data_IF_637266346564
#
_entry.id   IF_637266346564
#
_cell.length_a   1.000
_cell.length_b   1.000
_cell.length_c   1.000
_cell.angle_alpha   90.00
_cell.angle_beta   90.00
_cell.angle_gamma   90.00
#
_symmetry.space_group_name_H-M   'P 1'
#
loop_
_entity.id
_entity.type
_entity.pdbx_description
1 polymer ?
#
# COMPACT_ATOMS: atom_id res chain seq x y z
N UNK A 1 7.81 -9.74 -20.44
CA UNK A 1 6.60 -9.50 -20.67
C UNK A 1 5.70 -7.95 -20.31
N UNK A 2 4.63 -8.08 -20.63
CA UNK A 2 3.89 -6.88 -21.03
C UNK A 2 2.46 -7.28 -19.46
N UNK A 3 3.09 -6.14 -18.67
CA UNK A 3 1.83 -6.68 -17.85
C UNK A 3 1.05 -5.37 -16.74
N UNK A 4 -0.41 -5.94 -16.97
CA UNK A 4 -1.10 -4.33 -17.23
C UNK A 4 -1.53 -4.54 -15.32
N UNK A 5 -1.62 -3.58 -15.43
CA UNK A 5 -1.05 -3.07 -13.26
C UNK A 5 -1.66 -2.10 -13.22
N UNK A 6 -3.05 -1.25 -12.23
CA UNK A 6 -3.57 -0.13 -11.87
C UNK A 6 -2.78 0.49 -11.12
N UNK A 7 -2.32 1.55 -10.75
CA UNK A 7 -2.20 2.40 -9.62
C UNK A 7 -2.69 2.93 -8.92
N UNK A 8 -3.14 1.66 -7.39
CA UNK A 8 -3.98 1.68 -6.77
C UNK A 8 -2.99 2.20 -5.35
N UNK A 9 -1.87 1.35 -5.06
CA UNK A 9 -1.29 1.37 -3.88
C UNK A 9 0.11 1.80 -4.35
N UNK A 10 0.56 3.14 -4.43
CA UNK A 10 2.15 3.60 -4.65
C UNK A 10 3.28 3.16 -4.18
N UNK A 11 3.42 3.13 -3.22
CA UNK A 11 4.39 1.98 -2.06
C UNK A 11 4.33 0.89 -2.83
N UNK A 12 3.40 -0.23 -2.92
CA UNK A 12 3.34 -1.68 -3.58
C UNK A 12 3.92 -1.09 -4.69
N UNK A 13 3.23 -0.67 -5.28
CA UNK A 13 3.69 -0.43 -7.19
C UNK A 13 4.85 -0.43 -7.53
N UNK A 14 5.59 0.79 -6.73
CA UNK A 14 6.80 1.37 -6.92
C UNK A 14 8.05 -0.09 -6.60
N UNK A 15 7.40 -0.83 -5.76
CA UNK A 15 8.50 -2.15 -5.72
C UNK A 15 7.98 -2.93 -6.73
N UNK A 16 6.75 -2.99 -6.83
CA UNK A 16 6.64 -4.35 -8.00
C UNK A 16 7.18 -3.86 -9.46
N UNK A 17 7.38 -2.53 -9.56
CA UNK A 17 7.72 -2.17 -10.78
C UNK A 17 9.31 -2.33 -11.73
N UNK A 18 10.25 -2.71 -10.16
CA UNK A 18 11.28 -2.74 -10.32
C UNK A 18 11.89 -3.70 -11.35
N UNK A 19 11.36 -4.84 -11.37
CA UNK A 19 11.15 -6.01 -12.15
C UNK A 19 11.88 -5.58 -13.64
N UNK A 20 12.91 -6.43 -14.58
CA UNK A 20 12.91 -6.31 -16.25
C UNK A 20 11.64 -6.28 -17.17
N UNK A 21 10.32 -6.28 -16.43
CA UNK A 21 9.01 -6.25 -17.63
C UNK A 21 8.62 -4.80 -17.73
N UNK A 22 7.96 -4.88 -18.82
CA UNK A 22 7.08 -3.75 -19.22
C UNK A 22 5.67 -3.64 -18.33
N UNK A 23 5.40 -2.50 -17.42
CA UNK A 23 4.40 -2.77 -16.73
C UNK A 23 3.31 -1.54 -17.16
N UNK A 24 2.07 -1.48 -18.39
CA UNK A 24 1.28 -0.96 -18.49
C UNK A 24 0.09 -0.67 -17.47
N UNK A 25 0.46 0.85 -17.81
CA UNK A 25 -0.47 1.92 -16.17
C UNK A 25 -1.14 2.23 -17.11
N UNK A 26 -2.89 2.22 -16.96
CA UNK A 26 -3.68 2.56 -17.24
C UNK A 26 -3.38 4.27 -16.61
N UNK A 27 -3.59 5.32 -17.93
CA UNK A 27 -3.88 6.55 -17.80
C UNK A 27 -5.08 7.12 -18.04
N UNK A 28 -5.85 8.28 -17.61
CA UNK A 28 -6.76 8.92 -17.97
C UNK A 28 -6.62 10.59 -18.04
N UNK A 29 -7.44 10.90 -18.63
CA UNK A 29 -6.95 12.72 -19.00
C UNK A 29 -7.23 13.26 -17.63
N UNK A 30 -8.17 12.94 -16.83
CA UNK A 30 -7.98 13.36 -15.64
C UNK A 30 -7.41 13.42 -14.29
N UNK A 31 -6.60 11.49 -14.85
CA UNK A 31 -5.43 11.26 -13.72
C UNK A 31 -6.32 10.72 -12.51
N UNK A 32 -7.71 10.32 -12.58
CA UNK A 32 -8.46 9.41 -11.79
C UNK A 32 -8.32 8.25 -11.19
N UNK A 33 -8.88 7.91 -10.31
CA UNK A 33 -8.63 6.83 -9.21
C UNK A 33 -8.45 5.78 -10.10
N UNK A 34 -9.24 5.30 -11.17
CA UNK A 34 -9.22 4.57 -12.62
C UNK A 34 -8.12 4.30 -13.32
N UNK A 35 -7.39 5.42 -13.90
CA UNK A 35 -6.83 5.64 -14.29
C UNK A 35 -5.49 7.17 -14.53
N UNK A 36 -4.51 6.68 -13.05
CA UNK A 36 -3.83 7.49 -12.21
C UNK A 36 -2.56 7.86 -13.55
N UNK A 37 -2.33 6.80 -14.04
CA UNK A 37 -0.69 6.56 -14.76
C UNK A 37 0.19 6.64 -13.54
N UNK A 38 1.63 7.11 -13.88
CA UNK A 38 2.72 7.39 -13.01
C UNK A 38 2.57 7.45 -11.70
N UNK A 39 3.46 7.59 -10.86
CA UNK A 39 3.71 8.25 -10.15
C UNK A 39 4.09 9.65 -10.31
N UNK A 40 3.68 10.66 -9.19
CA UNK A 40 4.32 12.01 -9.02
C UNK A 40 5.29 12.24 -7.82
N UNK A 41 5.10 11.07 -6.67
CA UNK A 41 6.17 11.31 -5.71
C UNK A 41 7.30 10.19 -5.54
N UNK A 42 6.84 9.28 -6.59
CA UNK A 42 8.34 7.83 -6.92
C UNK A 42 8.80 8.33 -8.60
N UNK A 43 9.66 7.98 -8.40
CA UNK A 43 10.47 7.48 -9.72
C UNK A 43 10.47 6.37 -10.36
N UNK A 44 9.77 6.15 -11.11
CA UNK A 44 9.44 4.45 -11.67
C UNK A 44 10.40 4.44 -12.72
N UNK A 45 10.92 3.10 -13.16
CA UNK A 45 11.66 2.79 -13.91
C UNK A 45 10.86 3.45 -15.36
N UNK A 46 11.91 3.20 -16.08
CA UNK A 46 11.11 3.40 -18.14
C UNK A 46 10.46 2.30 -18.11
N UNK A 47 10.62 1.11 -17.74
CA UNK A 47 9.64 0.04 -17.82
C UNK A 47 8.01 0.02 -17.67
N UNK A 48 7.98 1.48 -16.49
CA UNK A 48 6.32 1.68 -16.43
C UNK A 48 5.56 2.71 -17.26
N UNK A 49 5.02 1.86 -18.32
CA UNK A 49 4.84 2.84 -19.51
C UNK A 49 2.90 3.16 -19.16
N UNK A 50 2.98 4.56 -19.33
CA UNK A 50 1.20 5.12 -19.43
C UNK A 50 0.64 4.59 -20.41
N UNK A 51 -0.38 3.79 -20.61
CA UNK A 51 -1.21 3.72 -21.99
C UNK A 51 -2.77 3.98 -21.61
N UNK A 52 -3.37 4.41 -22.49
CA UNK A 52 -4.93 4.92 -22.87
C UNK A 52 -5.71 3.48 -22.40
N UNK A 53 -6.70 3.72 -22.45
CA UNK A 53 -8.12 2.88 -22.72
C UNK A 53 -8.22 2.31 -24.04
N UNK A 54 -7.74 3.06 -25.06
CA UNK A 54 -7.92 3.04 -26.79
C UNK A 54 -7.17 2.16 -26.97
N UNK A 55 -5.42 2.89 -26.84
CA UNK A 55 -4.25 1.99 -26.80
C UNK A 55 -4.41 0.54 -26.09
N UNK A 56 -5.10 0.30 -24.87
CA UNK A 56 -4.97 -0.89 -24.16
C UNK A 56 -6.03 -2.30 -25.43
N UNK A 57 -6.81 -1.01 -26.11
CA UNK A 57 -7.40 -2.61 -27.00
C UNK A 57 -7.18 -3.21 -28.05
N UNK A 58 -5.96 -2.77 -28.57
CA UNK A 58 -4.88 -3.07 -29.34
C UNK A 58 -3.26 -3.58 -28.81
N UNK A 59 -2.91 -2.79 -27.57
CA UNK A 59 -1.67 -3.80 -26.88
C UNK A 59 -2.00 -4.94 -26.76
N UNK A 60 -0.36 -5.62 -26.81
CA UNK A 60 -0.65 -6.96 -26.26
C UNK A 60 -0.46 -7.04 -24.99
N UNK A 61 -1.12 -7.70 -23.74
CA UNK A 61 -1.19 -7.95 -22.74
C UNK A 61 -0.64 -9.48 -22.47
N UNK A 62 0.26 -9.62 -21.97
CA UNK A 62 0.88 -10.98 -21.53
C UNK A 62 0.10 -11.58 -20.41
N UNK A 63 0.09 -10.93 -19.25
CA UNK A 63 -0.75 -11.22 -17.57
C UNK A 63 -1.38 -9.98 -17.33
N UNK A 64 -2.21 -9.71 -16.37
CA UNK A 64 -3.19 -8.67 -15.80
C UNK A 64 -2.86 -8.71 -14.35
N UNK A 65 -2.42 -7.87 -14.01
CA UNK A 65 -2.81 -7.73 -11.99
C UNK A 65 -3.87 -6.52 -11.30
N UNK A 66 -4.94 -7.40 -10.99
CA UNK A 66 -5.85 -6.92 -10.75
C UNK A 66 -5.60 -6.96 -8.97
N UNK A 67 -6.12 -5.61 -8.49
CA UNK A 67 -5.74 -5.00 -7.09
C UNK A 67 -7.35 -4.71 -6.62
N UNK A 68 -8.29 -4.50 -7.09
CA UNK A 68 -9.58 -4.05 -6.40
C UNK A 68 -10.71 -4.91 -7.20
N UNK A 69 -11.94 -5.22 -6.84
CA UNK A 69 -12.76 -5.94 -7.63
C UNK A 69 -13.13 -5.14 -8.70
N UNK A 70 -13.42 -3.85 -8.93
CA UNK A 70 -13.81 -2.93 -10.29
C UNK A 70 -12.74 -3.48 -11.86
N UNK A 71 -11.26 -3.45 -11.26
CA UNK A 71 -10.38 -4.20 -12.23
C UNK A 71 -10.64 -5.13 -12.88
N UNK A 72 -11.41 -5.94 -12.90
CA UNK A 72 -12.03 -7.21 -13.40
C UNK A 72 -12.82 -6.42 -15.04
N UNK A 73 -13.53 -5.86 -14.48
CA UNK A 73 -14.21 -4.68 -15.23
C UNK A 73 -13.95 -3.59 -16.16
N UNK A 74 -12.95 -3.09 -15.38
CA UNK A 74 -12.27 -2.32 -16.52
C UNK A 74 -11.32 -2.99 -17.08
N UNK A 75 -10.51 -3.81 -16.96
CA UNK A 75 -9.60 -4.82 -17.78
C UNK A 75 -10.68 -5.13 -18.72
N UNK A 76 -12.08 -6.03 -18.95
CA UNK A 76 -12.57 -6.23 -19.95
C UNK A 76 -13.26 -5.25 -20.67
N UNK A 77 -13.84 -4.19 -20.49
CA UNK A 77 -13.39 -3.23 -20.98
C UNK A 77 -12.59 -2.21 -21.94
N UNK A 78 -11.79 -2.69 -21.40
CA UNK A 78 -10.86 -1.36 -22.21
C UNK A 78 -9.50 -2.19 -22.48
N UNK A 79 -9.28 -4.09 -22.52
CA UNK A 79 -8.29 -4.83 -23.07
C UNK A 79 -9.26 -5.28 -24.54
N UNK A 80 -10.73 -5.66 -24.34
CA UNK A 80 -11.75 -6.52 -24.71
C UNK A 80 -11.74 -7.77 -24.83
N UNK A 81 -10.50 -8.20 -23.59
CA UNK A 81 -10.29 -9.57 -23.29
C UNK A 81 -10.79 -9.41 -21.90
N UNK A 82 -10.93 -10.79 -21.79
CA UNK A 82 -11.56 -11.47 -20.43
C UNK A 82 -10.60 -11.98 -19.17
N UNK A 83 -10.25 -11.69 -18.10
CA UNK A 83 -9.12 -11.61 -17.38
C UNK A 83 -9.74 -13.28 -16.70
N UNK A 84 -8.73 -13.47 -16.80
CA UNK A 84 -8.60 -15.87 -16.66
C UNK A 84 -8.96 -16.14 -17.71
N UNK A 85 -9.43 -15.99 -18.72
CA UNK A 85 -9.87 -16.87 -19.64
C UNK A 85 -9.61 -16.19 -21.17
N UNK A 86 -9.38 -15.16 -21.53
CA UNK A 86 -8.60 -14.88 -23.17
C UNK A 86 -7.23 -14.10 -22.35
N UNK A 87 -6.96 -13.80 -21.25
CA UNK A 87 -5.60 -13.39 -20.66
C UNK A 87 -5.59 -13.99 -19.68
N UNK A 88 -4.12 -14.17 -19.40
CA UNK A 88 -3.98 -14.77 -17.85
C UNK A 88 -4.30 -13.33 -17.00
N UNK A 89 -4.72 -13.67 -15.35
CA UNK A 89 -4.84 -12.78 -14.58
C UNK A 89 -4.98 -13.29 -13.16
N UNK A 90 -3.87 -12.22 -12.25
CA UNK A 90 -3.85 -12.29 -10.96
C UNK A 90 -4.77 -11.37 -10.24
N UNK A 91 -4.90 -11.71 -8.86
CA UNK A 91 -5.74 -10.59 -8.22
C UNK A 91 -4.78 -10.25 -6.83
N UNK A 92 -4.48 -9.22 -6.81
CA UNK A 92 -3.27 -9.16 -5.53
C UNK A 92 -4.36 -8.52 -4.70
N UNK A 93 -4.38 -9.06 -3.26
CA UNK A 93 -5.09 -8.59 -2.15
C UNK A 93 -4.65 -8.50 -0.95
N UNK A 94 -4.63 -6.97 -0.80
CA UNK A 94 -4.04 -5.72 -0.46
C UNK A 94 -4.69 -5.84 1.37
N UNK A 95 -5.12 -6.02 1.53
CA UNK A 95 -6.48 -5.32 2.46
C UNK A 95 -6.41 -6.58 3.38
N UNK A 96 -7.11 -6.56 4.47
CA UNK A 96 -7.93 -7.41 5.71
C UNK A 96 -9.39 -7.21 5.09
N UNK A 97 -10.12 -8.18 5.27
CA UNK A 97 -11.68 -8.45 5.55
C UNK A 97 -11.98 -7.38 6.25
N UNK A 98 -13.32 -6.77 5.58
CA UNK A 98 -15.02 -5.99 6.27
C UNK A 98 -15.66 -6.21 5.36
N UNK A 99 -16.71 -5.90 6.62
CA UNK A 99 -17.02 -5.43 7.55
C UNK A 99 -16.84 -6.47 9.06
N UNK A 100 -16.76 -7.33 8.73
CA UNK A 100 -16.46 -9.04 9.35
C UNK A 100 -14.83 -9.70 9.32
N UNK A 101 -14.13 -9.68 10.68
CA UNK A 101 -13.29 -9.98 10.37
C UNK A 101 -12.80 -11.97 10.09
N UNK A 102 -13.73 -12.58 10.49
CA UNK A 102 -13.51 -13.53 10.50
C UNK A 102 -14.09 -14.62 9.40
N UNK A 103 -15.74 -13.36 8.52
CA UNK A 103 -16.70 -14.41 8.06
C UNK A 103 -17.46 -13.16 6.63
N UNK A 104 -16.22 -12.26 6.27
CA UNK A 104 -16.32 -11.53 5.15
C UNK A 104 -15.94 -12.52 4.00
N UNK A 105 -16.67 -12.61 2.92
CA UNK A 105 -15.87 -13.90 2.01
C UNK A 105 -15.60 -12.62 1.17
N UNK A 106 -14.30 -13.50 0.47
CA UNK A 106 -13.57 -12.29 -0.36
C UNK A 106 -14.39 -12.35 -1.75
N UNK A 107 -14.08 -11.20 -2.57
CA UNK A 107 -15.36 -10.62 -4.24
C UNK A 107 -14.91 -11.97 -4.86
N UNK A 108 -13.67 -12.94 -5.07
CA UNK A 108 -13.00 -13.54 -5.96
C UNK A 108 -13.53 -14.84 -5.69
N UNK A 109 -14.47 -15.11 -4.32
CA UNK A 109 -14.49 -16.76 -3.71
C UNK A 109 -15.14 -17.23 -4.59
N UNK A 110 -15.05 -18.78 -5.01
CA UNK A 110 -15.61 -19.65 -5.35
C UNK A 110 -15.40 -20.01 -6.63
N UNK A 111 -13.86 -19.25 -7.57
CA UNK A 111 -13.86 -19.37 -9.29
C UNK A 111 -12.54 -19.83 -9.24
N UNK A 112 -12.08 -20.46 -10.29
CA UNK A 112 -10.75 -21.28 -10.51
C UNK A 112 -10.15 -20.30 -11.56
N UNK A 113 -10.42 -19.50 -12.65
CA UNK A 113 -10.47 -18.56 -13.50
C UNK A 113 -8.81 -17.60 -13.42
N UNK A 114 -9.02 -17.17 -12.00
CA UNK A 114 -8.44 -15.90 -11.68
C UNK A 114 -7.76 -16.38 -10.02
N UNK A 115 -6.45 -16.58 -9.65
CA UNK A 115 -6.04 -17.08 -8.23
C UNK A 115 -5.94 -15.91 -7.77
N UNK A 116 -6.13 -15.62 -6.25
CA UNK A 116 -5.70 -14.42 -5.36
C UNK A 116 -4.55 -15.13 -4.41
N UNK A 117 -3.45 -13.89 -4.62
CA UNK A 117 -2.28 -13.50 -4.17
C UNK A 117 -2.45 -12.71 -3.23
N UNK A 118 -2.73 -13.07 -1.52
CA UNK A 118 -2.35 -12.69 -0.64
C UNK A 118 -1.00 -12.27 -0.38
N UNK A 119 -1.24 -10.51 0.46
CA UNK A 119 0.83 -9.89 0.32
C UNK A 119 0.96 -9.97 1.62
N UNK A 120 -0.01 -11.18 2.56
CA UNK A 120 0.84 -11.44 3.95
C UNK A 120 0.01 -12.85 4.24
N UNK A 121 0.69 -13.58 4.84
CA UNK A 121 0.04 -14.71 5.87
C UNK A 121 -1.05 -14.84 6.17
N UNK A 122 -1.08 -13.28 7.22
CA UNK A 122 -2.81 -12.56 7.83
C UNK A 122 -4.02 -12.63 7.02
N UNK A 123 -3.38 -12.20 5.55
CA UNK A 123 -4.74 -11.76 4.69
C UNK A 123 -5.26 -13.22 4.11
N UNK A 124 -4.66 -14.15 3.93
CA UNK A 124 -4.39 -15.29 3.21
C UNK A 124 -5.35 -16.24 4.72
N UNK A 125 -5.48 -16.14 5.98
CA UNK A 125 -5.65 -16.80 7.00
C UNK A 125 -7.29 -16.15 7.63
N UNK A 126 -7.48 -14.44 7.07
CA UNK A 126 -8.94 -14.17 7.30
C UNK A 126 -9.67 -14.10 6.51
N UNK A 127 -9.08 -13.92 4.93
CA UNK A 127 -10.34 -13.76 4.21
C UNK A 127 -10.59 -15.22 3.88
N UNK A 128 -12.41 -15.32 3.95
CA UNK A 128 -12.74 -16.67 3.48
C UNK A 128 -12.57 -16.64 1.65
N UNK A 129 -12.27 -16.88 1.35
CA UNK A 129 -11.64 -17.33 -0.32
C UNK A 129 -12.52 -18.67 -0.91
N UNK A 130 -13.08 -19.57 0.10
CA UNK A 130 -14.30 -20.07 -0.82
C UNK A 130 -12.99 -20.94 -1.14
N UNK A 131 -13.36 -21.72 -2.44
CA UNK A 131 -12.65 -22.83 -3.40
C UNK A 131 -11.62 -21.98 -4.44
N UNK A 132 -11.46 -20.89 -4.13
CA UNK A 132 -10.68 -19.78 -4.95
C UNK A 132 -8.96 -20.47 -4.10
N UNK A 133 -8.32 -20.64 -5.46
CA UNK A 133 -6.82 -20.63 -5.40
C UNK A 133 -6.03 -19.38 -4.88
N UNK A 134 -5.57 -19.63 -3.56
CA UNK A 134 -5.03 -19.04 -3.24
C UNK A 134 -3.55 -18.90 -2.70
N UNK A 135 -2.76 -17.51 -3.04
CA UNK A 135 -1.34 -18.05 -2.72
C UNK A 135 -0.89 -16.68 -1.62
N UNK A 136 0.88 -16.95 -1.28
CA UNK A 136 1.09 -15.38 -0.57
C UNK A 136 2.15 -15.46 -1.47
N UNK A 137 2.36 -14.00 -1.78
CA UNK A 137 3.80 -13.40 -2.08
C UNK A 137 3.71 -12.54 -1.00
N UNK A 138 4.98 -12.31 -0.11
CA UNK A 138 4.96 -11.03 0.81
C UNK A 138 5.58 -9.92 0.02
N UNK A 139 5.29 -9.16 1.02
CA UNK A 139 5.91 -7.95 0.98
C UNK A 139 6.89 -7.57 0.66
N UNK A 140 7.66 -6.87 -0.60
CA UNK A 140 8.80 -6.11 -0.85
C UNK A 140 9.04 -4.93 -1.05
N UNK A 141 10.13 -4.12 -0.34
CA UNK A 141 10.02 -2.58 -0.34
C UNK A 141 12.00 -2.57 -0.90
N UNK A 142 11.98 -1.38 -2.06
CA UNK A 142 12.81 -0.64 -2.52
C UNK A 142 13.73 -0.80 -1.09
N UNK A 143 15.02 -1.17 -1.17
CA UNK A 143 16.23 -0.86 0.23
C UNK A 143 16.61 0.13 -0.02
N UNK A 144 16.42 1.15 1.05
CA UNK A 144 17.13 2.46 1.71
C UNK A 144 17.80 2.27 1.84
N UNK A 145 18.46 1.55 2.29
CA UNK A 145 19.52 1.11 3.04
C UNK A 145 19.55 1.42 4.68
N UNK A 146 20.75 1.12 5.45
CA UNK A 146 20.83 1.71 6.63
C UNK A 146 21.06 3.36 6.52
N UNK A 147 20.40 4.33 7.64
CA UNK A 147 19.90 5.81 7.62
C UNK A 147 19.96 6.07 9.31
N UNK A 148 19.98 5.06 9.76
CA UNK A 148 19.33 5.36 11.29
C UNK A 148 20.47 5.86 12.11
N UNK A 149 20.01 7.05 12.51
CA UNK A 149 20.83 8.15 13.87
C UNK A 149 20.26 8.57 14.86
N UNK A 150 19.48 8.41 15.44
CA UNK A 150 18.36 8.27 16.90
C UNK A 150 18.43 9.88 17.28
N UNK A 151 18.95 10.62 16.70
CA UNK A 151 19.26 12.10 17.10
C UNK A 151 18.52 12.73 17.88
N UNK A 152 17.01 12.81 17.67
CA UNK A 152 15.99 13.05 18.13
C UNK A 152 15.57 12.22 18.93
N UNK A 153 14.93 12.45 20.67
CA UNK A 153 13.81 11.97 21.76
C UNK A 153 12.80 11.81 21.27
N UNK A 154 12.85 11.42 20.34
CA UNK A 154 11.15 11.36 19.39
C UNK A 154 10.66 9.90 18.77
N UNK A 155 9.61 9.34 18.61
CA UNK A 155 9.13 8.45 18.14
C UNK A 155 8.74 8.80 16.57
N UNK A 156 8.91 7.80 15.78
CA UNK A 156 8.34 8.25 14.72
C UNK A 156 6.92 7.14 14.24
N UNK A 157 5.89 7.79 13.49
CA UNK A 157 4.74 6.86 13.29
C UNK A 157 4.63 7.28 11.81
N UNK A 158 4.47 6.54 11.26
CA UNK A 158 4.45 6.44 9.83
C UNK A 158 3.09 5.86 8.98
N UNK A 159 1.54 6.90 8.84
CA UNK A 159 0.65 6.27 8.58
C UNK A 159 -0.08 7.20 7.60
N UNK A 160 -0.80 6.70 6.76
CA UNK A 160 -2.01 7.67 5.99
C UNK A 160 -3.06 7.73 6.41
N UNK A 161 -3.86 8.84 6.14
CA UNK A 161 -5.25 8.52 6.24
C UNK A 161 -5.70 8.39 8.05
N UNK A 162 -5.26 8.93 8.39
CA UNK A 162 -5.32 8.39 10.32
C UNK A 162 -6.30 8.99 10.64
N UNK A 163 -6.91 10.36 10.54
CA UNK A 163 -8.36 10.61 11.32
C UNK A 163 -9.43 9.64 10.12
N UNK A 164 -9.36 9.72 8.95
CA UNK A 164 -10.21 9.15 8.30
C UNK A 164 -10.31 6.99 8.74
N UNK A 165 -9.42 6.73 8.80
CA UNK A 165 -8.82 5.24 9.10
C UNK A 165 -9.53 4.79 10.57
N UNK A 166 -8.81 5.95 11.24
CA UNK A 166 -9.01 5.84 12.92
C UNK A 166 -8.42 4.77 13.61
N UNK A 167 -9.44 3.49 14.45
CA UNK A 167 -8.91 2.68 15.27
C UNK A 167 -8.21 1.40 14.07
N UNK A 168 -8.30 1.30 12.82
CA UNK A 168 -7.70 0.50 12.16
C UNK A 168 -6.36 0.52 11.81
N UNK A 169 -5.87 1.81 11.73
CA UNK A 169 -4.47 2.40 11.91
C UNK A 169 -3.82 2.60 13.73
N UNK A 170 -4.72 2.60 14.56
CA UNK A 170 -4.27 2.87 15.91
C UNK A 170 -4.28 4.70 16.14
N UNK A 171 -5.03 5.62 15.44
CA UNK A 171 -4.75 6.83 15.79
C UNK A 171 -5.23 7.02 16.80
N UNK A 172 -5.80 6.44 17.50
CA UNK A 172 -6.85 6.84 18.85
C UNK A 172 -5.59 6.26 19.85
N UNK A 173 -4.85 5.32 20.20
CA UNK A 173 -3.47 4.91 20.44
C UNK A 173 -2.20 6.36 21.09
N UNK A 174 -2.27 7.18 19.77
CA UNK A 174 -1.89 8.34 19.86
C UNK A 174 -1.36 9.41 21.06
N UNK A 175 -2.66 9.55 22.15
CA UNK A 175 -2.70 10.24 22.42
C UNK A 175 -1.67 9.47 24.11
N UNK A 176 -2.06 8.15 24.31
CA UNK A 176 -1.41 7.55 25.24
C UNK A 176 0.08 7.63 24.75
N UNK A 177 0.46 6.40 23.69
CA UNK A 177 2.02 6.50 23.75
C UNK A 177 2.57 8.25 23.66
N UNK A 178 2.17 9.27 22.99
CA UNK A 178 2.50 10.07 23.34
C UNK A 178 2.89 10.63 24.37
N UNK A 179 2.47 10.09 25.70
CA UNK A 179 2.94 10.61 27.21
C UNK A 179 4.17 9.53 27.91
N UNK A 180 4.96 8.61 26.90
CA UNK A 180 6.14 7.85 26.90
C UNK A 180 7.21 8.64 26.19
N UNK A 181 6.84 9.36 25.01
CA UNK A 181 7.68 10.06 24.27
C UNK A 181 6.78 11.32 22.99
N UNK A 182 7.55 12.12 22.89
CA UNK A 182 6.69 12.86 21.72
C UNK A 182 6.81 12.16 20.25
N UNK A 183 5.91 12.30 19.60
CA UNK A 183 5.88 11.78 18.36
C UNK A 183 5.47 12.57 17.09
N UNK A 184 6.35 12.11 16.39
CA UNK A 184 6.61 12.78 14.66
C UNK A 184 5.64 11.93 14.17
N UNK A 185 4.35 12.07 13.43
CA UNK A 185 3.83 11.84 12.44
C UNK A 185 3.83 12.05 11.00
N UNK A 186 4.57 10.89 10.15
CA UNK A 186 4.40 11.07 8.47
C UNK A 186 3.38 10.45 7.86
N UNK A 187 3.06 10.90 6.43
CA UNK A 187 2.64 10.48 5.80
C UNK A 187 1.37 10.87 5.26
N UNK A 188 0.09 11.10 4.66
CA UNK A 188 -0.92 11.32 4.03
C UNK A 188 -2.13 11.82 5.05
N UNK A 189 -2.24 12.97 4.68
CA UNK A 189 -3.64 13.57 5.56
C UNK A 189 -3.49 13.47 7.15
N UNK A 190 -2.54 13.98 7.37
CA UNK A 190 -1.62 13.81 8.74
C UNK A 190 -1.78 15.22 9.67
N UNK A 191 -2.18 15.92 8.98
CA UNK A 191 -2.20 17.16 9.08
C UNK A 191 -2.98 17.61 10.21
N UNK A 192 -4.52 17.24 9.90
CA UNK A 192 -5.73 17.57 11.13
C UNK A 192 -5.11 16.64 12.45
N UNK A 193 -3.74 15.78 12.70
CA UNK A 193 -4.27 15.38 13.36
C UNK A 193 -4.38 15.90 15.17
N UNK A 194 -3.39 16.88 15.41
CA UNK A 194 -3.22 17.72 16.90
C UNK A 194 -4.54 17.85 17.12
N UNK A 195 -5.39 18.70 15.91
CA UNK A 195 -6.33 19.37 16.65
C UNK A 195 -7.63 18.14 16.73
N UNK A 196 -7.34 16.84 16.24
CA UNK A 196 -8.59 16.06 16.63
C UNK A 196 -8.44 15.25 18.14
N UNK A 197 -6.77 14.92 18.27
CA UNK A 197 -6.57 13.90 19.08
C UNK A 197 -6.00 14.66 21.24
N UNK A 198 -6.29 16.14 20.92
CA UNK A 198 -6.23 16.27 22.31
C UNK A 198 -5.15 16.13 22.90
N UNK A 199 -4.08 16.33 22.11
CA UNK A 199 -2.78 16.06 22.38
C UNK A 199 -2.03 17.72 22.40
N UNK A 200 -0.78 18.21 23.70
CA UNK A 200 -0.05 19.06 24.29
C UNK A 200 0.40 19.35 22.51
N UNK A 201 0.61 20.29 22.24
CA UNK A 201 1.38 20.81 21.42
C UNK A 201 2.92 20.31 20.71
N UNK A 202 3.57 20.30 21.83
CA UNK A 202 4.72 20.02 22.02
C UNK A 202 5.08 18.36 22.56
N UNK A 203 4.27 17.55 21.98
CA UNK A 203 3.74 16.17 22.32
C UNK A 203 3.61 15.46 20.77
N UNK A 204 3.08 16.14 19.88
CA UNK A 204 2.96 15.70 18.42
C UNK A 204 3.06 16.53 17.12
N UNK A 205 3.63 16.36 16.21
CA UNK A 205 4.49 17.08 15.15
C UNK A 205 3.45 16.18 13.93
N UNK A 206 3.19 16.54 12.85
CA UNK A 206 2.69 15.55 11.57
C UNK A 206 3.70 16.78 10.45
N UNK A 207 4.33 15.60 9.81
CA UNK A 207 5.02 15.44 8.05
C UNK A 207 4.23 15.15 7.29
N UNK A 208 3.68 15.98 6.39
CA UNK A 208 2.75 15.97 5.68
C UNK A 208 3.20 15.48 4.19
N UNK A 209 3.22 14.20 3.62
CA UNK A 209 3.16 13.91 2.39
C UNK A 209 4.27 13.88 1.45
N UNK A 210 5.95 14.18 2.19
CA UNK A 210 7.12 14.28 2.24
C UNK A 210 7.73 13.36 0.80
N UNK A 211 8.36 13.50 0.24
CA UNK A 211 8.71 12.37 -1.05
C UNK A 211 9.58 11.67 -0.08
N UNK A 212 9.19 9.70 -0.86
CA UNK A 212 9.70 9.41 0.42
C UNK A 212 10.92 9.00 0.82
N UNK A 213 12.09 9.35 0.10
CA UNK A 213 13.79 9.72 0.12
C UNK A 213 13.94 10.88 1.42
N UNK A 214 12.96 11.97 1.56
CA UNK A 214 13.11 12.55 2.51
C UNK A 214 12.26 12.34 3.95
N UNK A 215 11.11 11.53 3.92
CA UNK A 215 10.54 10.71 4.97
C UNK A 215 11.59 9.95 5.31
N UNK A 216 12.24 8.90 4.62
CA UNK A 216 13.20 8.25 5.06
C UNK A 216 14.43 8.77 6.17
N UNK A 217 14.76 10.15 5.35
CA UNK A 217 15.67 10.36 6.25
C UNK A 217 15.60 11.07 7.64
N UNK A 218 14.28 11.74 7.28
CA UNK A 218 13.31 12.45 8.44
C UNK A 218 13.27 11.26 9.62
N UNK A 219 12.63 10.37 9.42
CA UNK A 219 12.55 9.10 9.83
C UNK A 219 13.34 8.32 10.89
N UNK A 220 14.93 8.29 10.24
CA UNK A 220 15.76 7.65 10.42
C UNK A 220 16.39 8.12 11.65
N UNK A 221 16.01 9.71 11.85
CA UNK A 221 16.20 10.91 12.28
C UNK A 221 15.78 10.60 14.32
N UNK A 222 14.66 9.78 14.01
CA UNK A 222 13.68 9.16 15.18
C UNK A 222 14.56 8.28 16.31
N UNK A 223 14.52 7.77 17.48
CA UNK A 223 14.78 6.56 18.07
C UNK A 223 14.41 5.33 17.86
N UNK A 224 12.78 5.61 17.90
CA UNK A 224 12.06 4.40 17.51
C UNK A 224 10.88 4.74 16.30
N UNK A 225 10.99 4.01 16.10
CA UNK A 225 9.26 3.54 14.62
C UNK A 225 8.51 2.61 15.63
N UNK A 226 6.85 3.34 15.73
CA UNK A 226 6.21 3.19 16.26
C UNK A 226 4.84 2.43 15.64
N UNK A 227 4.68 1.08 15.41
CA UNK A 227 3.85 0.53 14.11
C UNK A 227 2.55 0.43 15.03
N UNK A 228 1.34 1.06 15.22
CA UNK A 228 0.02 1.31 15.48
C UNK A 228 -0.58 1.15 14.96
N UNK A 229 -0.34 -0.10 13.76
CA UNK A 229 -2.20 -0.52 12.63
C UNK A 229 -2.08 -2.26 13.69
N UNK A 230 -3.75 -1.77 13.28
CA UNK A 230 -4.14 -2.76 14.70
C UNK A 230 -5.13 -3.89 13.35
N UNK A 231 -5.77 -3.35 11.93
CA UNK A 231 -6.55 -4.02 11.65
C UNK A 231 -6.45 -3.59 9.84
N UNK A 232 -5.16 -3.46 9.67
CA UNK A 232 -4.89 -3.59 7.68
C UNK A 232 -3.80 -4.83 7.83
N UNK A 233 -3.31 -4.58 6.82
CA UNK A 233 -2.45 -5.88 6.29
C UNK A 233 -1.33 -5.30 6.56
N UNK A 234 -0.08 -5.89 6.67
CA UNK A 234 1.64 -5.39 7.06
C UNK A 234 1.58 -4.43 6.42
N UNK A 235 1.96 -3.02 7.05
CA UNK A 235 2.19 -1.51 6.85
C UNK A 235 4.22 -1.54 5.89
N UNK A 236 3.71 -1.35 4.70
CA UNK A 236 5.17 -1.09 4.23
C UNK A 236 6.03 -0.14 4.93
N UNK A 237 5.49 0.70 5.73
CA UNK A 237 6.59 1.17 6.34
C UNK A 237 7.21 0.61 7.63
N UNK A 238 6.40 -0.17 8.23
CA UNK A 238 7.11 -1.10 8.60
C UNK A 238 8.42 -1.69 8.52
N UNK A 239 8.43 -2.28 7.26
CA UNK A 239 9.87 -2.69 6.09
C UNK A 239 10.61 -1.71 6.39
N UNK A 240 10.45 -1.06 5.45
CA UNK A 240 11.39 0.63 5.84
C UNK A 240 11.72 0.82 6.89
N UNK A 241 10.99 0.80 7.78
CA UNK A 241 11.67 1.27 8.71
C UNK A 241 12.64 -0.01 9.44
N UNK A 242 12.74 -0.56 9.52
CA UNK A 242 13.40 -2.00 9.47
C UNK A 242 14.57 -1.79 8.87
N UNK A 243 14.40 -1.86 7.21
CA UNK A 243 15.68 -1.63 6.52
C UNK A 243 16.55 -0.56 6.76
N UNK A 244 15.95 0.93 7.55
CA UNK A 244 16.90 2.13 7.73
C UNK A 244 17.53 1.56 8.94
N UNK A 245 17.19 1.20 9.65
CA UNK A 245 17.82 0.23 10.79
C UNK A 245 16.99 0.60 12.04
N UNK A 246 15.92 1.25 12.20
CA UNK A 246 15.08 1.84 13.50
C UNK A 246 14.93 0.35 14.45
N UNK A 247 15.06 0.71 15.86
CA UNK A 247 14.42 -0.16 16.69
C UNK A 247 13.01 0.09 16.69
N UNK A 248 12.13 -1.02 16.93
CA UNK A 248 10.84 -0.99 16.25
C UNK A 248 10.15 -1.63 17.66
N UNK A 249 8.49 -0.71 17.46
CA UNK A 249 7.93 -1.11 18.95
C UNK A 249 6.38 -0.97 17.98
N UNK A 250 6.02 -2.21 17.85
CA UNK A 250 4.78 -2.77 17.45
C UNK A 250 3.71 -3.11 18.26
N UNK A 251 2.15 -3.03 17.77
CA UNK A 251 0.88 -3.92 18.42
C UNK A 251 1.08 -5.36 18.49
N UNK A 252 0.89 -5.74 19.44
CA UNK A 252 0.86 -7.32 19.67
C UNK A 252 -0.50 -7.70 19.75
#
# INVERSE_FOLDING_TARGET
MRILVWHVHGSWTTSFVQGGHEYLLPVLADRGPDGRGRARTWNWPAGAVEVTPEELADVDVDVIVLQRPQDLELARAWTLRRPGVDVPAVYVEHNTPGPSAATTRHPLADQSAVPIVHVTHFNRLFWDCGSARTEVVEHGVVDPGHLYSGEWARAAVVVNDPVRRWRAVGTDLLPALSRAAPLDVFGMNVHDLPDRLAVAPERLWTFEDLPQTAMHREVARRRVYVHTSRWTSLGLSLLEAMHLGLPVVALA
#
